data_IF_228392313645
#
_entry.id   IF_228392313645
#
_cell.length_a   1.000
_cell.length_b   1.000
_cell.length_c   1.000
_cell.angle_alpha   90.00
_cell.angle_beta   90.00
_cell.angle_gamma   90.00
#
_symmetry.space_group_name_H-M   'P 1'
#
loop_
_entity.id
_entity.type
_entity.pdbx_description
1 polymer ?
#
# COMPACT_ATOMS: atom_id res chain seq x y z
N UNK A 1 -8.80 -20.63 -16.85
CA UNK A 1 -8.43 -19.12 -17.47
C UNK A 1 -8.70 -18.21 -15.80
N UNK A 2 -7.81 -18.42 -14.98
CA UNK A 2 -7.34 -17.72 -13.78
C UNK A 2 -6.58 -16.94 -13.86
N UNK A 3 -4.98 -17.01 -14.99
CA UNK A 3 -4.00 -16.35 -14.45
C UNK A 3 -3.64 -15.11 -15.80
N UNK A 4 -4.45 -14.91 -16.74
CA UNK A 4 -4.69 -13.77 -17.62
C UNK A 4 -4.48 -12.29 -16.50
N UNK A 5 -5.88 -12.42 -15.66
CA UNK A 5 -6.30 -11.36 -15.10
C UNK A 5 -5.51 -10.88 -13.75
N UNK A 6 -5.27 -12.00 -13.54
CA UNK A 6 -4.12 -11.63 -12.05
C UNK A 6 -2.76 -11.03 -12.38
N UNK A 7 -2.21 -11.04 -13.42
CA UNK A 7 -1.29 -10.52 -14.34
C UNK A 7 -1.57 -9.16 -14.70
N UNK A 8 -2.57 -8.72 -15.54
CA UNK A 8 -3.26 -7.55 -15.34
C UNK A 8 -3.31 -6.81 -14.10
N UNK A 9 -3.93 -7.19 -13.29
CA UNK A 9 -3.95 -6.56 -12.16
C UNK A 9 -3.05 -6.33 -11.43
N UNK A 10 -1.53 -7.34 -11.25
CA UNK A 10 -0.48 -7.07 -10.69
C UNK A 10 0.19 -5.75 -11.84
N UNK A 11 0.26 -5.86 -13.11
CA UNK A 11 0.99 -4.85 -13.93
C UNK A 11 -0.27 -3.50 -13.47
N UNK A 12 -1.20 -3.52 -13.26
CA UNK A 12 -2.19 -2.24 -13.10
C UNK A 12 -2.08 -1.33 -12.06
N UNK A 13 -1.27 -2.55 -10.75
CA UNK A 13 -1.25 -2.31 -9.26
C UNK A 13 0.17 -1.43 -9.62
N UNK A 14 1.12 -2.03 -10.19
CA UNK A 14 2.27 -1.46 -10.65
C UNK A 14 2.48 0.10 -10.80
N UNK A 15 1.18 0.25 -12.27
CA UNK A 15 1.16 1.30 -12.73
C UNK A 15 0.32 2.65 -12.10
N UNK A 16 -0.31 2.07 -11.13
CA UNK A 16 -1.42 3.21 -10.01
C UNK A 16 -0.41 3.38 -8.85
N UNK A 17 0.73 2.92 -8.59
CA UNK A 17 1.14 3.10 -7.41
C UNK A 17 0.88 3.01 -6.35
N UNK A 18 -0.28 2.29 -6.62
CA UNK A 18 -1.68 2.56 -5.44
C UNK A 18 -1.63 0.79 -4.73
N UNK A 19 -0.90 0.31 -3.54
CA UNK A 19 -1.42 -0.86 -2.86
C UNK A 19 -2.55 -0.87 -2.95
N UNK A 20 -3.57 -1.97 -2.93
CA UNK A 20 -4.92 -2.10 -2.16
C UNK A 20 -4.21 -2.50 -0.61
N UNK A 21 -5.47 -2.00 -0.21
CA UNK A 21 -5.09 -2.84 1.53
C UNK A 21 -4.99 -3.89 1.70
N UNK A 22 -5.47 -5.35 0.66
CA UNK A 22 -5.35 -6.30 0.93
C UNK A 22 -4.07 -6.92 0.70
N UNK A 23 -3.28 -6.35 -0.42
CA UNK A 23 -2.12 -6.37 -0.82
C UNK A 23 -1.08 -6.20 0.13
N UNK A 24 -1.52 -4.77 1.06
CA UNK A 24 -0.72 -4.81 2.03
C UNK A 24 -0.87 -5.85 3.28
N UNK A 25 -1.86 -5.98 3.54
CA UNK A 25 -2.24 -7.24 4.98
C UNK A 25 -0.95 -8.41 4.17
N UNK A 26 -1.26 -8.76 3.14
CA UNK A 26 -0.70 -10.36 2.57
C UNK A 26 0.78 -9.77 2.52
N UNK A 27 1.09 -8.99 2.25
CA UNK A 27 3.02 -8.17 2.23
C UNK A 27 3.36 -7.85 3.89
N UNK A 28 2.45 -7.91 4.55
CA UNK A 28 2.80 -7.55 6.21
C UNK A 28 2.86 -8.89 6.94
N UNK A 29 1.97 -10.04 6.40
CA UNK A 29 1.76 -11.39 7.31
C UNK A 29 3.03 -12.06 6.13
N UNK A 30 3.69 -11.84 5.09
CA UNK A 30 4.51 -12.51 4.58
C UNK A 30 6.20 -11.93 4.83
N UNK A 31 6.21 -10.66 5.09
CA UNK A 31 7.54 -10.12 5.56
C UNK A 31 7.47 -9.38 6.67
N UNK A 32 6.49 -9.08 7.44
CA UNK A 32 6.82 -8.88 8.53
C UNK A 32 5.39 -9.33 9.82
N UNK A 33 5.85 -10.69 9.70
CA UNK A 33 4.51 -11.43 10.80
C UNK A 33 4.85 -11.28 12.13
N UNK A 34 5.36 -10.35 13.00
CA UNK A 34 5.85 -9.77 14.12
C UNK A 34 5.36 -8.36 14.23
N UNK A 35 4.33 -8.29 12.94
CA UNK A 35 4.02 -6.90 13.11
C UNK A 35 2.65 -7.01 12.59
N UNK A 36 1.76 -6.08 13.79
CA UNK A 36 -0.01 -5.84 13.08
C UNK A 36 -0.04 -5.21 11.97
N UNK A 37 -0.67 -5.62 11.08
CA UNK A 37 -1.05 -3.98 9.83
C UNK A 37 -2.28 -3.33 10.21
N UNK A 38 -1.41 -2.10 9.78
CA UNK A 38 -2.43 -1.06 10.20
C UNK A 38 -4.10 -0.99 9.56
N UNK A 39 -5.31 -0.82 10.46
CA UNK A 39 -6.42 -0.82 10.06
C UNK A 39 -6.50 0.04 8.62
N UNK A 40 -8.01 -0.28 7.83
CA UNK A 40 -7.79 -0.04 6.94
C UNK A 40 -8.19 1.42 6.70
N UNK A 41 -8.66 2.30 7.02
CA UNK A 41 -8.39 3.60 7.76
C UNK A 41 -7.52 4.45 8.00
N UNK A 42 -6.34 3.55 8.53
CA UNK A 42 -5.77 3.84 9.16
C UNK A 42 -4.01 3.95 7.79
N UNK A 43 -4.55 3.24 7.24
CA UNK A 43 -3.97 2.51 5.82
C UNK A 43 -4.12 4.09 4.89
N UNK A 44 -5.29 4.07 4.60
CA UNK A 44 -6.10 5.42 3.52
C UNK A 44 -5.41 6.71 3.69
N UNK A 45 -5.55 6.71 5.52
CA UNK A 45 -4.60 8.15 6.19
C UNK A 45 -3.47 7.98 5.53
N UNK A 46 -2.51 6.68 6.07
CA UNK A 46 -0.89 6.70 5.79
C UNK A 46 -0.47 7.27 4.26
N UNK A 47 -1.92 6.55 3.45
CA UNK A 47 -1.25 6.55 2.29
C UNK A 47 -1.95 8.38 1.39
N UNK A 48 -2.77 8.86 2.19
CA UNK A 48 -3.15 10.22 1.47
C UNK A 48 -2.42 11.15 2.42
N UNK A 49 -2.14 11.05 3.41
CA UNK A 49 -0.75 11.34 4.14
C UNK A 49 0.74 11.67 3.56
N UNK A 50 0.86 10.60 3.08
CA UNK A 50 2.23 10.54 2.28
C UNK A 50 2.20 11.12 0.49
N UNK A 51 0.91 11.09 0.35
CA UNK A 51 0.47 11.63 -1.32
C UNK A 51 0.38 13.18 -1.20
N UNK A 52 -0.30 13.53 -0.57
CA UNK A 52 -1.32 15.02 -0.04
C UNK A 52 -1.11 15.65 1.48
N UNK A 53 -0.51 15.07 2.23
CA UNK A 53 0.22 15.20 3.33
C UNK A 53 1.23 16.40 3.48
N UNK A 54 1.16 17.51 2.73
CA UNK A 54 2.15 18.37 2.58
C UNK A 54 2.89 19.11 3.88
N UNK A 55 2.86 18.20 4.97
CA UNK A 55 2.83 18.94 6.16
C UNK A 55 3.77 17.62 6.94
N UNK A 56 4.62 17.72 6.19
CA UNK A 56 5.93 16.73 7.61
C UNK A 56 7.38 16.25 6.25
N UNK A 57 7.28 16.55 4.92
CA UNK A 57 8.36 15.72 4.54
C UNK A 57 9.34 17.08 4.04
N UNK A 58 10.16 17.35 4.86
CA UNK A 58 11.57 17.94 4.79
C UNK A 58 11.62 20.02 5.10
N UNK A 59 11.96 19.74 6.18
CA UNK A 59 12.76 20.79 7.27
C UNK A 59 13.97 20.21 7.35
N UNK A 60 14.36 19.57 5.98
CA UNK A 60 16.51 19.99 6.68
C UNK A 60 16.59 21.65 7.24
N UNK A 61 16.28 21.37 8.88
CA UNK A 61 17.56 21.75 9.11
C UNK A 61 18.00 21.25 10.45
#
# INVERSE_FOLDING_TARGET
>A
MKGFFTRWAEMMRLMVGQPHYESYVQHMARHHPDRTPMNRTEFFRNREQARYGGKGSGRCC
#
